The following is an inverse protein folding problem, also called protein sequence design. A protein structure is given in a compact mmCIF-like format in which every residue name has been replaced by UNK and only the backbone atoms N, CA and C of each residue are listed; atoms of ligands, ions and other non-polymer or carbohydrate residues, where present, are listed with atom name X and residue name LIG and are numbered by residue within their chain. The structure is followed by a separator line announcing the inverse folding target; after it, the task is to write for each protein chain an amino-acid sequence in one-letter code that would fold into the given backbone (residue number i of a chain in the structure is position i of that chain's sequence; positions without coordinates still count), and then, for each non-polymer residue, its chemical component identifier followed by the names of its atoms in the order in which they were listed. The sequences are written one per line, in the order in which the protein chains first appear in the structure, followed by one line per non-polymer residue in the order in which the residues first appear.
data_IF_854729744638
#
_entry.id   IF_854729744638
#
_cell.length_a   1.000
_cell.length_b   1.000
_cell.length_c   1.000
_cell.angle_alpha   90.00
_cell.angle_beta   90.00
_cell.angle_gamma   90.00
#
_symmetry.space_group_name_H-M   'P 1'
#
loop_
_entity.id
_entity.type
_entity.pdbx_description
1 polymer ?
#
# COMPACT_ATOMS: atom_id res chain seq x y z
N UNK A 1 25.11 18.72 10.99
CA UNK A 1 24.50 19.57 10.83
C UNK A 1 24.30 19.81 9.57
N UNK A 2 23.13 20.04 9.14
CA UNK A 2 22.08 19.71 7.93
C UNK A 2 22.22 18.73 7.38
N UNK A 3 23.51 17.83 6.69
CA UNK A 3 22.94 16.47 6.83
C UNK A 3 24.40 15.53 7.01
N UNK A 4 24.39 14.32 7.63
CA UNK A 4 25.32 13.73 8.20
C UNK A 4 26.72 13.64 7.19
N UNK A 5 27.95 13.71 7.23
CA UNK A 5 29.58 13.57 6.38
C UNK A 5 29.44 11.84 5.56
N UNK A 6 29.23 12.23 4.71
CA UNK A 6 29.35 10.91 4.05
C UNK A 6 28.37 10.04 3.35
N UNK A 7 26.72 11.15 3.85
CA UNK A 7 25.33 10.77 3.24
C UNK A 7 24.99 11.35 1.90
N UNK A 8 24.89 11.24 0.79
CA UNK A 8 24.34 12.24 -0.29
C UNK A 8 22.76 12.27 0.24
N UNK A 9 22.47 13.65 -0.05
CA UNK A 9 21.40 14.22 0.50
C UNK A 9 20.43 14.05 -0.69
N UNK A 10 20.46 13.45 -1.72
CA UNK A 10 19.77 12.92 -3.12
C UNK A 10 19.19 12.14 -2.69
N UNK A 11 19.94 10.59 -2.56
CA UNK A 11 19.81 9.02 -2.67
C UNK A 11 19.94 8.63 -1.28
N UNK A 12 20.58 8.68 -0.25
CA UNK A 12 21.01 8.37 1.42
C UNK A 12 21.96 7.64 0.84
N UNK A 13 22.65 7.06 -0.46
CA UNK A 13 23.57 6.70 -0.30
C UNK A 13 25.27 6.64 0.23
N UNK A 14 25.39 5.94 0.79
CA UNK A 14 26.90 6.34 1.71
C UNK A 14 28.23 6.26 0.65
N UNK A 15 28.73 7.68 0.55
CA UNK A 15 29.63 7.63 0.12
C UNK A 15 31.19 7.72 0.39
N UNK A 16 31.32 6.44 0.64
CA UNK A 16 32.50 5.72 0.84
C UNK A 16 32.54 5.49 2.47
N UNK A 17 32.67 6.37 3.55
CA UNK A 17 32.58 6.23 4.62
C UNK A 17 31.07 7.55 5.33
N UNK A 18 30.71 7.16 6.23
CA UNK A 18 29.66 7.88 6.39
C UNK A 18 30.01 8.27 8.31
N UNK A 19 29.34 9.22 8.66
CA UNK A 19 29.78 9.69 10.29
C UNK A 19 27.91 9.33 10.67
N UNK A 20 27.80 8.04 11.87
CA UNK A 20 26.56 8.02 12.59
C UNK A 20 26.38 9.24 13.35
N UNK A 21 25.40 10.16 12.94
CA UNK A 21 24.95 11.00 13.97
C UNK A 21 23.66 10.51 14.97
N UNK A 22 24.12 10.77 16.30
CA UNK A 22 22.38 10.28 17.29
C UNK A 22 21.64 11.46 16.61
N UNK A 23 21.85 12.97 16.48
CA UNK A 23 21.04 13.90 15.95
C UNK A 23 21.74 14.47 14.48
N UNK A 24 20.23 14.66 13.61
CA UNK A 24 20.97 15.70 12.71
C UNK A 24 19.57 16.70 12.87
N UNK A 25 20.71 18.20 12.96
CA UNK A 25 19.55 20.11 12.88
C UNK A 25 19.56 20.15 11.23
N UNK A 26 19.07 19.92 10.36
CA UNK A 26 18.83 20.20 9.11
C UNK A 26 18.20 21.66 8.89
N UNK A 27 18.52 22.31 7.57
CA UNK A 27 17.73 24.07 7.33
C UNK A 27 16.70 23.65 6.42
N UNK A 28 15.97 24.78 6.50
CA UNK A 28 14.58 25.32 5.34
C UNK A 28 13.70 23.91 5.34
N UNK A 29 14.24 22.76 4.73
CA UNK A 29 13.67 21.16 4.29
C UNK A 29 14.24 20.20 4.60
N UNK A 30 13.11 19.28 4.47
CA UNK A 30 13.88 17.54 4.75
C UNK A 30 14.65 17.13 3.54
N UNK A 31 15.93 16.67 3.52
CA UNK A 31 16.44 15.87 2.64
C UNK A 31 16.24 14.62 2.48
N UNK A 32 15.77 14.13 1.13
CA UNK A 32 15.57 12.58 0.81
C UNK A 32 16.18 12.10 1.86
N UNK A 33 17.63 12.19 1.46
CA UNK A 33 19.07 10.93 1.69
C UNK A 33 18.74 10.45 3.39
N UNK A 34 17.92 11.73 3.97
CA UNK A 34 18.23 11.65 5.38
C UNK A 34 17.27 10.33 6.21
N UNK A 35 16.13 10.10 5.11
CA UNK A 35 15.04 9.37 5.12
C UNK A 35 14.89 7.85 4.57
N UNK A 36 15.82 8.31 3.43
CA UNK A 36 16.13 6.89 2.44
C UNK A 36 17.01 6.23 2.95
N UNK A 37 17.40 4.68 2.86
CA UNK A 37 18.28 3.95 3.44
C UNK A 37 19.45 3.82 2.20
N UNK A 38 20.83 3.28 2.84
CA UNK A 38 21.04 3.58 3.88
C UNK A 38 20.94 5.01 5.18
N UNK A 39 21.30 6.25 4.35
CA UNK A 39 21.35 7.28 4.82
C UNK A 39 20.41 7.66 6.27
N UNK A 40 19.08 7.12 6.24
CA UNK A 40 18.42 7.50 7.47
C UNK A 40 18.93 6.30 8.44
N UNK A 41 19.91 5.50 8.27
CA UNK A 41 20.04 5.06 9.44
C UNK A 41 21.35 5.28 10.08
N UNK A 42 21.78 6.98 9.65
CA UNK A 42 22.90 7.29 10.21
C UNK A 42 22.48 8.78 10.54
N UNK A 43 21.41 9.54 10.15
CA UNK A 43 20.66 10.49 10.25
C UNK A 43 20.38 10.75 11.68
N UNK A 44 19.56 10.14 12.87
CA UNK A 44 19.35 10.09 14.28
C UNK A 44 18.47 10.44 14.04
N UNK A 45 18.16 11.27 15.16
CA UNK A 45 16.79 12.24 15.22
C UNK A 45 17.34 13.53 14.29
N UNK A 46 15.66 13.29 13.83
CA UNK A 46 16.15 14.78 12.87
C UNK A 46 15.07 15.73 13.07
N UNK A 47 15.53 17.28 12.96
CA UNK A 47 15.39 18.08 13.52
C UNK A 47 15.47 19.50 12.28
N UNK A 48 14.17 19.60 11.84
CA UNK A 48 14.48 20.19 10.53
C UNK A 48 14.22 22.27 11.41
N UNK A 49 14.85 22.78 10.40
CA UNK A 49 15.09 24.30 11.64
C UNK A 49 14.50 25.34 10.44
N UNK A 50 14.00 26.33 10.55
CA UNK A 50 13.72 27.33 9.56
C UNK A 50 14.62 28.39 9.44
N UNK A 51 15.34 28.35 8.66
CA UNK A 51 16.52 29.95 8.43
C UNK A 51 15.81 30.82 7.80
N UNK A 52 14.40 31.48 7.30
CA UNK A 52 14.08 32.10 6.65
C UNK A 52 14.20 32.05 5.25
N UNK A 53 14.19 30.87 4.21
CA UNK A 53 13.84 30.22 3.19
C UNK A 53 12.45 31.16 3.11
N UNK A 54 12.46 32.13 1.62
CA UNK A 54 11.47 32.65 1.31
C UNK A 54 10.28 31.45 0.56
N UNK A 55 9.05 31.34 0.89
CA UNK A 55 8.59 30.37 0.67
C UNK A 55 8.35 30.22 -0.92
N UNK A 56 8.00 31.58 -1.63
CA UNK A 56 8.82 31.15 -3.50
C UNK A 56 9.56 30.48 -3.60
N UNK A 57 10.65 30.37 -3.07
CA UNK A 57 12.24 29.64 -3.06
C UNK A 57 12.36 28.73 -2.87
N UNK A 58 11.25 27.92 -2.29
CA UNK A 58 11.06 26.35 -2.00
C UNK A 58 10.35 25.94 -2.94
N UNK A 59 9.34 26.49 -3.57
CA UNK A 59 8.12 26.21 -5.02
C UNK A 59 8.93 26.52 -6.24
N UNK A 60 9.78 27.03 -5.83
CA UNK A 60 10.43 27.30 -7.69
C UNK A 60 11.19 26.32 -7.81
N UNK A 61 12.07 25.52 -6.60
CA UNK A 61 12.18 24.31 -6.73
C UNK A 61 12.11 23.34 -7.30
N UNK A 62 9.93 23.32 -7.46
CA UNK A 62 9.13 22.05 -7.81
C UNK A 62 9.78 20.64 -7.03
N UNK A 63 9.53 21.04 -5.40
CA UNK A 63 10.00 19.41 -4.89
C UNK A 63 9.06 18.07 -5.27
N UNK A 64 9.91 17.13 -5.37
CA UNK A 64 9.02 16.19 -6.59
C UNK A 64 8.93 15.07 -5.17
N UNK A 65 8.81 15.01 -3.81
CA UNK A 65 8.43 14.49 -2.82
C UNK A 65 8.21 15.63 -1.74
N UNK A 66 7.31 14.91 -1.17
CA UNK A 66 6.81 15.03 0.07
C UNK A 66 6.58 14.06 1.24
N UNK A 67 6.45 14.52 2.32
CA UNK A 67 6.25 14.06 3.88
C UNK A 67 5.11 14.46 4.59
N UNK A 68 4.48 13.13 5.24
CA UNK A 68 3.33 13.63 6.63
C UNK A 68 3.92 14.13 7.27
N UNK A 69 3.25 15.38 7.77
CA UNK A 69 3.74 16.01 9.56
C UNK A 69 2.20 15.27 10.23
N UNK A 70 2.56 15.33 11.50
CA UNK A 70 1.46 14.28 12.70
C UNK A 70 -0.07 15.68 12.24
N UNK A 71 0.24 17.12 11.66
CA UNK A 71 -1.04 17.73 11.33
C UNK A 71 -1.84 17.29 10.18
N UNK A 72 -1.11 16.65 9.32
CA UNK A 72 -1.72 16.40 8.03
C UNK A 72 -2.10 15.59 8.11
N UNK A 73 -1.77 14.43 9.18
CA UNK A 73 -2.54 13.49 8.95
C UNK A 73 -3.77 13.50 10.06
N UNK A 74 -3.59 14.32 10.95
CA UNK A 74 -4.78 14.43 12.15
C UNK A 74 -5.72 15.36 11.00
N UNK A 75 -5.68 16.34 10.11
CA UNK A 75 -6.21 16.85 9.16
C UNK A 75 -7.36 15.63 7.98
N UNK A 76 -6.59 14.85 7.63
CA UNK A 76 -7.04 13.74 6.90
C UNK A 76 -7.96 12.73 7.56
N UNK A 77 -7.43 12.46 8.71
CA UNK A 77 -8.59 12.02 9.50
C UNK A 77 -9.66 12.31 9.89
N UNK A 78 -10.94 11.27 9.62
CA UNK A 78 -12.16 11.51 9.28
C UNK A 78 -12.57 12.04 10.96
N UNK A 79 -13.21 13.16 11.07
CA UNK A 79 -13.94 13.41 12.59
C UNK A 79 -15.25 12.81 12.68
N UNK A 80 -15.46 11.99 13.34
CA UNK A 80 -16.51 11.28 13.98
C UNK A 80 -17.54 12.37 14.61
N UNK A 81 -18.83 12.80 13.30
CA UNK A 81 -19.75 13.50 14.47
C UNK A 81 -21.02 12.67 15.40
N UNK A 82 -21.53 13.35 16.19
CA UNK A 82 -22.10 12.96 17.42
C UNK A 82 -23.52 11.86 16.61
N UNK A 83 -24.09 12.73 15.54
CA UNK A 83 -25.02 11.72 15.17
C UNK A 83 -24.38 11.00 13.73
N UNK A 84 -24.18 10.09 13.83
CA UNK A 84 -23.83 9.25 12.79
C UNK A 84 -23.72 7.88 12.81
N UNK A 85 -24.14 6.90 12.26
CA UNK A 85 -24.34 5.48 11.93
C UNK A 85 -22.94 4.74 11.79
N UNK A 86 -22.38 3.53 11.09
CA UNK A 86 -21.59 2.37 10.84
C UNK A 86 -21.12 2.81 9.52
N UNK A 87 -22.71 2.81 9.08
CA UNK A 87 -22.47 3.47 7.24
C UNK A 87 -22.04 4.87 6.94
N UNK A 88 -21.49 5.99 7.62
CA UNK A 88 -21.51 7.10 7.18
C UNK A 88 -19.73 6.80 7.23
N UNK A 89 -19.06 6.27 7.50
CA UNK A 89 -17.49 6.22 7.54
C UNK A 89 -17.18 4.85 6.70
N UNK A 90 -17.90 4.55 5.49
CA UNK A 90 -16.87 4.14 4.53
C UNK A 90 -17.30 2.01 5.06
N UNK A 91 -17.14 1.73 3.39
CA UNK A 91 -17.34 0.14 3.57
C UNK A 91 -16.37 -0.31 2.86
N UNK A 92 -15.39 -0.96 3.39
CA UNK A 92 -14.32 -1.52 2.82
C UNK A 92 -14.40 -3.40 2.68
N UNK A 93 -14.19 -3.09 1.18
CA UNK A 93 -14.10 -4.59 1.10
C UNK A 93 -12.88 -4.99 1.03
N UNK A 94 -12.18 -6.39 1.71
CA UNK A 94 -10.88 -7.56 1.87
C UNK A 94 -11.25 -8.51 1.05
N UNK A 95 -10.41 -8.84 0.12
CA UNK A 95 -10.09 -9.78 -0.92
C UNK A 95 -8.96 -10.73 -0.20
N UNK A 96 -8.74 -11.46 0.81
CA UNK A 96 -7.33 -11.67 1.55
C UNK A 96 -6.95 -12.88 1.86
N UNK A 97 -6.17 -13.60 2.25
CA UNK A 97 -6.14 -14.72 2.39
C UNK A 97 -6.48 -16.33 1.82
N UNK A 98 -5.97 -16.97 1.71
CA UNK A 98 -5.53 -18.38 0.82
C UNK A 98 -5.54 -19.32 2.46
N UNK A 99 -5.46 -20.37 1.56
CA UNK A 99 -6.11 -21.93 3.09
C UNK A 99 -4.77 -21.67 3.83
N UNK A 100 -3.48 -21.43 3.74
CA UNK A 100 -2.30 -21.36 4.65
C UNK A 100 -2.39 -19.66 4.97
N UNK A 101 -2.86 -18.94 4.61
CA UNK A 101 -2.03 -17.34 5.21
C UNK A 101 -3.69 -16.59 5.47
N UNK A 102 -3.82 -17.38 6.75
CA UNK A 102 -5.19 -16.37 7.56
C UNK A 102 -4.69 -15.47 7.87
N UNK A 103 -3.59 -15.18 8.66
CA UNK A 103 -3.25 -13.93 9.12
C UNK A 103 -3.37 -12.31 8.34
N UNK A 104 -2.51 -12.74 7.23
CA UNK A 104 -2.88 -11.47 6.28
C UNK A 104 -4.11 -10.88 5.98
N UNK A 105 -5.39 -11.59 6.09
CA UNK A 105 -6.36 -11.72 5.65
C UNK A 105 -7.30 -10.41 7.16
N UNK A 106 -6.66 -11.04 8.16
CA UNK A 106 -6.62 -10.45 9.69
C UNK A 106 -6.50 -9.29 9.48
N UNK A 107 -5.42 -9.13 9.40
CA UNK A 107 -4.59 -7.96 9.60
C UNK A 107 -4.86 -6.96 8.86
N UNK A 108 -4.65 -6.82 7.64
CA UNK A 108 -5.64 -5.88 6.29
C UNK A 108 -7.24 -5.82 7.17
N UNK A 109 -7.91 -6.21 7.47
CA UNK A 109 -9.45 -6.01 8.03
C UNK A 109 -8.88 -5.34 9.62
N UNK A 110 -8.42 -5.95 9.93
CA UNK A 110 -8.20 -4.77 11.60
C UNK A 110 -7.54 -3.57 11.78
N UNK A 111 -6.95 -3.15 10.14
CA UNK A 111 -6.20 -2.53 10.22
C UNK A 111 -7.42 -1.28 9.44
N UNK A 112 -7.89 -2.23 8.44
CA UNK A 112 -8.97 -0.87 8.33
C UNK A 112 -10.18 -0.39 9.53
N UNK A 113 -10.81 -1.20 10.89
CA UNK A 113 -11.40 -0.64 11.84
C UNK A 113 -10.40 -0.28 12.57
N UNK A 114 -9.18 -0.37 12.91
CA UNK A 114 -8.15 1.23 13.23
C UNK A 114 -8.40 2.13 12.74
N UNK A 115 -8.06 2.50 11.50
CA UNK A 115 -7.93 3.46 10.83
C UNK A 115 -9.97 4.07 10.38
N UNK A 116 -10.75 3.67 11.25
CA UNK A 116 -11.92 3.78 11.04
C UNK A 116 -12.43 3.75 10.60
N UNK A 117 -12.67 2.54 9.43
CA UNK A 117 -13.85 2.37 8.80
C UNK A 117 -15.22 2.24 9.44
N UNK A 118 -16.15 1.93 8.97
CA UNK A 118 -17.79 2.03 9.38
C UNK A 118 -17.59 0.34 8.94
N UNK A 119 -17.52 -0.43 8.12
CA UNK A 119 -17.72 -1.53 7.66
C UNK A 119 -16.90 -2.62 7.18
N UNK A 120 -16.33 -3.19 7.31
CA UNK A 120 -15.48 -4.50 7.12
C UNK A 120 -16.16 -5.86 6.26
N UNK A 121 -16.10 -5.64 5.33
CA UNK A 121 -16.39 -6.85 5.03
C UNK A 121 -15.26 -7.95 3.88
N UNK A 122 -15.12 -9.60 3.99
CA UNK A 122 -13.79 -10.14 3.86
C UNK A 122 -14.59 -11.45 3.13
N UNK A 123 -13.79 -11.32 1.81
CA UNK A 123 -13.42 -12.75 1.18
C UNK A 123 -12.28 -13.53 1.51
N UNK A 124 -12.46 -14.87 1.37
CA UNK A 124 -11.43 -15.40 2.09
C UNK A 124 -11.41 -16.91 1.78
N UNK A 125 -10.24 -17.75 2.02
CA UNK A 125 -10.93 -19.12 2.03
C UNK A 125 -11.60 -19.27 2.72
N UNK A 126 -11.97 -20.74 2.22
CA UNK A 126 -13.18 -21.66 3.54
C UNK A 126 -12.73 -22.06 4.65
N UNK A 127 -11.38 -21.86 4.87
CA UNK A 127 -10.94 -22.63 6.07
C UNK A 127 -10.30 -21.66 6.93
N UNK A 128 -10.49 -19.98 6.65
CA UNK A 128 -10.05 -18.78 7.28
C UNK A 128 -11.59 -18.46 8.14
N UNK A 129 -12.61 -19.14 7.54
CA UNK A 129 -14.02 -18.38 7.83
C UNK A 129 -13.91 -18.78 9.55
N UNK A 130 -13.65 -19.83 10.65
CA UNK A 130 -14.14 -20.23 11.36
C UNK A 130 -13.22 -19.10 12.27
N UNK A 131 -11.73 -19.23 11.88
CA UNK A 131 -11.02 -18.29 12.57
C UNK A 131 -11.36 -16.67 12.97
N UNK A 132 -11.48 -16.57 11.28
CA UNK A 132 -11.61 -14.57 11.29
C UNK A 132 -12.98 -14.48 11.85
N UNK A 133 -14.53 -15.17 12.21
CA UNK A 133 -15.36 -15.37 13.03
C UNK A 133 -15.00 -14.80 14.45
N UNK A 134 -14.34 -15.69 14.80
CA UNK A 134 -13.77 -15.74 16.00
C UNK A 134 -12.63 -14.24 16.62
N UNK A 135 -11.76 -14.02 15.56
CA UNK A 135 -11.46 -12.93 15.64
C UNK A 135 -11.94 -11.71 15.29
N UNK A 136 -12.73 -11.05 14.56
CA UNK A 136 -13.02 -10.24 14.16
C UNK A 136 -14.68 -10.21 13.96
N UNK A 137 -15.64 -10.52 15.28
CA UNK A 137 -16.87 -11.16 14.84
C UNK A 137 -17.65 -9.92 13.85
N UNK A 138 -17.22 -8.28 14.79
CA UNK A 138 -17.74 -7.35 13.64
C UNK A 138 -17.96 -7.29 12.43
N UNK A 139 -17.07 -7.76 11.52
CA UNK A 139 -16.74 -8.17 10.72
C UNK A 139 -18.04 -8.72 9.55
N UNK A 140 -18.46 -8.51 8.52
CA UNK A 140 -18.81 -9.50 7.12
C UNK A 140 -18.16 -10.24 6.28
N UNK A 141 -18.08 -11.56 6.82
CA UNK A 141 -17.01 -12.83 6.91
C UNK A 141 -17.57 -13.87 5.35
N UNK A 142 -17.05 -13.64 4.46
CA UNK A 142 -17.77 -15.08 3.47
C UNK A 142 -16.53 -15.88 2.74
N UNK A 143 -17.01 -16.73 1.65
CA UNK A 143 -15.50 -17.07 1.04
C UNK A 143 -15.81 -16.67 -0.58
N UNK A 144 -14.58 -16.77 -0.95
CA UNK A 144 -14.84 -17.12 -2.41
C UNK A 144 -14.67 -18.42 -3.01
N UNK A 145 -13.89 -19.07 -2.07
CA UNK A 145 -14.14 -20.50 -2.95
C UNK A 145 -15.17 -21.24 -3.30
N UNK A 146 -16.71 -21.13 -2.99
CA UNK A 146 -18.04 -21.31 -3.49
C UNK A 146 -18.20 -20.68 -5.10
N UNK A 147 -17.06 -20.11 -5.38
CA UNK A 147 -17.51 -19.39 -6.73
C UNK A 147 -16.66 -19.95 -7.46
N UNK A 148 -15.84 -21.45 -7.13
CA UNK A 148 -15.28 -21.97 -8.42
C UNK A 148 -15.67 -23.47 -8.10
N UNK A 149 -16.95 -23.88 -7.02
CA UNK A 149 -16.68 -25.41 -6.83
C UNK A 149 -17.53 -26.46 -8.31
N UNK A 150 -17.88 -25.29 -8.90
CA UNK A 150 -19.02 -26.19 -10.14
C UNK A 150 -18.26 -25.77 -11.73
N UNK A 151 -17.18 -26.11 -11.37
CA UNK A 151 -15.72 -26.50 -12.54
C UNK A 151 -15.77 -25.70 -14.10
N UNK A 152 -14.89 -25.15 -14.41
CA UNK A 152 -14.84 -24.91 -16.31
C UNK A 152 -15.51 -23.35 -16.12
N UNK A 153 -16.37 -23.05 -15.26
CA UNK A 153 -16.85 -21.73 -15.75
C UNK A 153 -15.71 -20.51 -14.59
N UNK A 154 -15.43 -20.16 -15.36
CA UNK A 154 -14.64 -18.99 -14.22
C UNK A 154 -15.73 -17.44 -14.37
N UNK A 155 -16.56 -17.32 -14.45
CA UNK A 155 -16.78 -16.33 -13.80
C UNK A 155 -17.66 -16.11 -12.73
N UNK A 156 -16.94 -14.68 -11.84
CA UNK A 156 -17.03 -14.74 -10.58
C UNK A 156 -18.67 -14.96 -10.35
N UNK A 157 -19.23 -15.63 -9.71
CA UNK A 157 -20.51 -15.77 -9.02
C UNK A 157 -21.16 -14.51 -8.31
N UNK A 158 -22.24 -14.74 -8.08
CA UNK A 158 -22.97 -13.52 -7.48
C UNK A 158 -22.98 -13.11 -6.48
N UNK A 159 -21.79 -13.69 -5.33
CA UNK A 159 -21.28 -12.91 -4.28
C UNK A 159 -20.51 -12.28 -3.96
N UNK A 160 -18.81 -12.62 -5.03
CA UNK A 160 -18.29 -11.69 -5.50
C UNK A 160 -18.39 -10.30 -5.75
N UNK A 161 -19.46 -10.53 -7.37
CA UNK A 161 -19.85 -9.45 -7.56
C UNK A 161 -21.04 -8.73 -6.67
N UNK A 162 -21.59 -8.98 -6.07
CA UNK A 162 -22.52 -8.30 -4.93
C UNK A 162 -21.39 -7.79 -3.82
N UNK A 163 -20.37 -8.58 -3.48
CA UNK A 163 -19.27 -7.61 -2.66
C UNK A 163 -18.84 -6.65 -3.33
N UNK A 164 -18.14 -6.35 -4.86
CA UNK A 164 -17.67 -5.83 -4.91
C UNK A 164 -18.52 -4.61 -5.02
N UNK A 165 -19.82 -4.31 -5.84
CA UNK A 165 -20.70 -3.15 -5.91
C UNK A 165 -21.10 -2.77 -4.39
N UNK A 166 -20.95 -3.50 -3.63
CA UNK A 166 -21.80 -3.14 -2.63
C UNK A 166 -20.35 -2.33 -1.14
N UNK A 167 -19.25 -2.15 -1.59
CA UNK A 167 -17.74 -1.72 -1.08
C UNK A 167 -17.09 0.27 -1.44
N UNK A 168 -16.97 0.69 -1.14
CA UNK A 168 -16.71 2.05 -1.29
C UNK A 168 -15.41 1.87 -1.87
N UNK A 169 -14.01 0.87 -1.22
CA UNK A 169 -12.99 0.89 -1.40
C UNK A 169 -12.75 -1.16 -1.41
N UNK A 170 -11.97 -1.58 -1.90
CA UNK A 170 -11.79 -2.14 -1.98
C UNK A 170 -9.81 -2.49 -2.04
N UNK A 171 -9.68 -3.98 -1.13
CA UNK A 171 -8.14 -4.60 -0.41
C UNK A 171 -8.14 -5.71 -0.97
N UNK A 172 -7.32 -6.34 -1.98
CA UNK A 172 -6.98 -7.50 -2.86
C UNK A 172 -5.42 -7.58 -2.79
N UNK A 173 -5.17 -8.86 -2.65
CA UNK A 173 -4.01 -9.88 -2.34
C UNK A 173 -2.77 -9.80 -1.17
N UNK A 174 -3.60 -9.00 0.50
CA UNK A 174 -2.25 -9.88 1.32
C UNK A 174 -2.65 -11.15 1.51
N UNK A 175 -1.92 -12.23 1.19
CA UNK A 175 -1.64 -13.90 1.52
C UNK A 175 -2.73 -14.14 0.79
N UNK A 176 -3.11 -14.07 -0.31
CA UNK A 176 -4.18 -14.22 -1.82
C UNK A 176 -3.72 -15.48 -1.95
N UNK A 177 -2.28 -15.55 -2.37
CA UNK A 177 -1.56 -16.92 -3.37
C UNK A 177 -1.60 -15.95 -4.24
N UNK A 178 -1.30 -17.44 -5.28
CA UNK A 178 -1.23 -17.12 -6.43
C UNK A 178 -1.67 -18.26 -7.35
N UNK A 179 -2.92 -19.23 -7.19
CA UNK A 179 -3.93 -20.27 -7.65
C UNK A 179 -4.46 -19.41 -8.78
N UNK A 180 -5.12 -20.26 -9.61
CA UNK A 180 -5.90 -19.47 -10.54
C UNK A 180 -7.19 -18.76 -10.09
N UNK A 181 -7.81 -19.37 -8.72
CA UNK A 181 -8.87 -18.23 -8.31
C UNK A 181 -8.22 -17.22 -7.86
N UNK A 182 -6.89 -16.69 -7.23
CA UNK A 182 -6.12 -15.28 -6.97
C UNK A 182 -6.16 -14.89 -8.20
N UNK A 183 -5.70 -15.26 -9.37
CA UNK A 183 -5.89 -14.62 -10.81
C UNK A 183 -7.03 -13.99 -11.32
N UNK A 184 -8.29 -15.37 -11.00
CA UNK A 184 -9.31 -14.55 -11.46
C UNK A 184 -9.88 -13.95 -10.79
N UNK A 185 -10.18 -13.33 -9.32
CA UNK A 185 -10.22 -12.69 -8.78
C UNK A 185 -9.13 -11.48 -9.10
N UNK A 186 -8.15 -11.11 -9.06
CA UNK A 186 -7.73 -10.36 -9.18
C UNK A 186 -7.75 -9.39 -10.86
N UNK A 187 -7.86 -10.51 -11.97
CA UNK A 187 -8.08 -9.63 -13.29
C UNK A 187 -10.02 -9.51 -12.92
N UNK A 188 -10.84 -9.85 -12.37
CA UNK A 188 -11.67 -9.45 -12.09
C UNK A 188 -11.49 -7.54 -11.62
N UNK A 189 -11.37 -7.69 -10.56
CA UNK A 189 -10.81 -6.58 -9.64
C UNK A 189 -10.47 -5.57 -10.69
N UNK A 190 -9.15 -5.71 -11.62
CA UNK A 190 -9.09 -5.10 -12.91
C UNK A 190 -9.62 -4.08 -13.69
N UNK A 191 -10.51 -4.75 -13.53
CA UNK A 191 -12.02 -4.04 -13.93
C UNK A 191 -12.47 -2.98 -13.62
N UNK A 192 -12.57 -3.04 -12.45
CA UNK A 192 -13.34 -2.24 -11.52
C UNK A 192 -12.86 -0.54 -11.74
N UNK A 193 -13.41 0.54 -11.96
CA UNK A 193 -13.52 1.81 -12.56
C UNK A 193 -13.94 2.63 -11.60
N UNK A 194 -15.04 3.01 -10.77
CA UNK A 194 -15.38 3.55 -9.61
C UNK A 194 -15.48 3.52 -8.58
N UNK A 195 -14.38 2.92 -8.63
CA UNK A 195 -13.99 2.98 -6.88
C UNK A 195 -12.41 2.73 -6.10
N UNK A 196 -12.09 3.25 -4.93
CA UNK A 196 -10.12 3.43 -4.89
C UNK A 196 -10.32 1.96 -4.67
N UNK A 197 -9.33 1.21 -4.79
CA UNK A 197 -8.56 -0.22 -5.11
C UNK A 197 -7.35 -0.35 -4.57
N UNK A 198 -6.54 -0.92 -3.55
CA UNK A 198 -5.68 -1.23 -3.05
C UNK A 198 -5.03 -2.78 -3.22
N UNK A 199 -4.22 -2.98 -4.08
CA UNK A 199 -3.53 -3.84 -4.24
C UNK A 199 -1.89 -4.02 -3.45
N UNK A 200 -2.14 -5.48 -3.27
CA UNK A 200 -0.57 -5.61 -2.09
C UNK A 200 -0.64 -6.86 -2.41
N UNK A 201 0.86 -7.35 -2.12
CA UNK A 201 1.84 -8.69 -2.05
C UNK A 201 1.38 -9.59 -3.10
N UNK A 202 0.31 -10.62 -2.59
CA UNK A 202 0.09 -11.78 -3.91
C UNK A 202 -0.48 -10.74 -4.81
N UNK A 203 -1.43 -10.39 -4.81
CA UNK A 203 -2.08 -9.65 -5.63
C UNK A 203 -1.39 -8.82 -6.69
N UNK A 204 0.15 -7.84 -6.22
CA UNK A 204 0.88 -7.48 -6.77
C UNK A 204 2.02 -8.30 -7.43
N UNK A 205 2.30 -9.76 -7.33
CA UNK A 205 2.86 -10.78 -8.00
C UNK A 205 1.81 -10.68 -9.14
N UNK A 206 0.50 -11.29 -8.93
CA UNK A 206 -0.73 -11.79 -10.01
C UNK A 206 -0.60 -10.54 -11.09
N UNK A 207 -0.49 -9.05 -11.04
CA UNK A 207 -0.48 -8.32 -11.51
C UNK A 207 0.52 -8.43 -12.53
N UNK A 208 1.88 -8.39 -11.90
CA UNK A 208 2.76 -8.18 -12.56
C UNK A 208 3.21 -9.62 -13.63
N UNK A 209 2.61 -10.61 -13.07
CA UNK A 209 2.55 -11.51 -14.10
C UNK A 209 1.57 -11.35 -15.52
N UNK A 210 0.56 -10.62 -14.96
CA UNK A 210 -0.32 -10.42 -16.31
C UNK A 210 0.40 -8.94 -16.94
N UNK A 211 1.59 -8.52 -16.54
CA UNK A 211 1.82 -7.37 -17.25
C UNK A 211 3.16 -8.34 -18.26
N UNK A 212 3.71 -9.33 -17.14
CA UNK A 212 5.00 -9.76 -18.59
C UNK A 212 4.22 -10.59 -19.05
N UNK A 213 3.26 -11.25 -19.30
CA UNK A 213 2.73 -11.93 -20.39
C UNK A 213 1.81 -10.84 -21.29
N UNK A 214 2.17 -9.56 -21.33
CA UNK A 214 1.19 -8.76 -22.25
C UNK A 214 0.24 -8.51 -22.17
N UNK A 215 -0.80 -8.82 -21.12
CA UNK A 215 -2.16 -8.69 -20.94
C UNK A 215 -2.88 -7.69 -20.56
N UNK A 216 -2.24 -7.12 -19.73
CA UNK A 216 -2.05 -5.65 -18.99
C UNK A 216 -0.79 -4.55 -19.29
N UNK A 217 -1.06 -3.08 -19.90
CA UNK A 217 -0.04 -2.10 -19.65
C UNK A 217 0.06 -1.74 -18.57
N UNK A 218 1.07 -1.32 -17.96
CA UNK A 218 0.90 -0.76 -16.30
C UNK A 218 0.52 0.94 -16.69
N UNK A 219 0.32 1.32 -17.66
CA UNK A 219 0.06 2.73 -18.27
C UNK A 219 -1.68 2.41 -18.22
N UNK A 220 -2.18 1.31 -18.36
CA UNK A 220 -3.99 1.54 -18.55
C UNK A 220 -4.27 0.99 -17.17
N UNK A 221 -3.52 0.91 -15.77
CA UNK A 221 -4.07 0.83 -14.85
C UNK A 221 -5.18 1.67 -13.97
N UNK A 222 -6.31 1.56 -13.49
CA UNK A 222 -6.97 2.58 -13.50
C UNK A 222 -6.56 3.61 -12.50
N UNK A 223 -6.38 5.15 -12.51
CA UNK A 223 -5.77 5.94 -12.06
C UNK A 223 -6.30 5.74 -10.36
N UNK A 224 -7.37 5.34 -9.64
CA UNK A 224 -7.83 5.45 -8.59
C UNK A 224 -7.77 3.73 -8.24
N UNK A 225 -6.71 3.34 -8.46
CA UNK A 225 -5.48 1.82 -8.05
C UNK A 225 -4.63 2.45 -7.31
N UNK A 226 -4.25 2.14 -6.10
CA UNK A 226 -3.25 2.46 -5.31
C UNK A 226 -2.06 0.24 -4.81
N UNK A 227 -1.44 0.97 -5.52
CA UNK A 227 -0.33 0.12 -5.42
C UNK A 227 0.83 -0.20 -4.24
N UNK A 228 0.88 -1.15 -3.85
CA UNK A 228 1.72 -1.13 -2.52
C UNK A 228 3.23 -2.05 -1.90
N UNK A 229 3.77 -1.79 -3.51
CA UNK A 229 5.19 -2.53 -3.76
C UNK A 229 6.06 -3.04 -2.78
N UNK A 230 6.57 -3.59 -1.85
CA UNK A 230 8.37 -3.57 -1.81
C UNK A 230 9.07 -4.11 -2.98
N UNK A 231 10.00 -3.72 -2.66
CA UNK A 231 11.60 -3.44 -3.84
C UNK A 231 11.29 -4.40 -4.76
N UNK A 232 11.11 -5.79 -3.81
CA UNK A 232 11.38 -7.47 -5.00
C UNK A 232 9.96 -7.18 -5.83
N UNK A 233 8.76 -6.78 -5.47
CA UNK A 233 7.23 -6.55 -6.00
C UNK A 233 7.47 -5.29 -6.89
N UNK A 234 8.08 -4.27 -6.55
CA UNK A 234 8.21 -3.07 -7.46
C UNK A 234 9.14 -3.48 -8.87
N UNK A 235 10.66 -4.15 -8.32
CA UNK A 235 11.29 -4.88 -9.56
C UNK A 235 10.24 -6.07 -10.22
N UNK A 236 9.23 -6.61 -9.75
CA UNK A 236 8.77 -7.78 -10.99
C UNK A 236 8.10 -6.78 -11.50
N UNK A 237 7.01 -5.71 -11.10
CA UNK A 237 6.29 -4.46 -11.97
C UNK A 237 7.07 -3.86 -13.22
N UNK A 238 7.89 -3.49 -12.50
CA UNK A 238 8.99 -2.40 -13.68
C UNK A 238 9.73 -3.37 -14.80
N UNK A 239 9.36 -4.60 -14.40
CA UNK A 239 10.40 -5.24 -15.18
C UNK A 239 12.06 -5.22 -15.12
N UNK A 240 12.39 -4.78 -14.29
CA UNK A 240 14.05 -4.18 -13.37
C UNK A 240 14.20 -5.21 -12.53
N UNK A 241 15.66 -5.23 -12.29
CA UNK A 241 16.53 -6.02 -11.21
C UNK A 241 16.24 -5.09 -10.30
N UNK A 242 16.10 -5.90 -9.02
CA UNK A 242 16.44 -5.03 -7.24
C UNK A 242 17.23 -4.08 -7.04
N UNK A 243 18.51 -3.84 -8.15
CA UNK A 243 19.59 -2.96 -8.38
C UNK A 243 18.94 -1.68 -9.21
N UNK A 244 18.28 -1.62 -10.22
CA UNK A 244 18.03 -0.83 -10.63
C UNK A 244 16.81 0.26 -10.42
N UNK A 245 15.56 -0.98 -9.55
CA UNK A 245 14.56 -0.01 -8.55
C UNK A 245 15.60 0.48 -7.75
N UNK A 246 16.45 0.08 -6.85
CA UNK A 246 17.29 1.16 -5.94
C UNK A 246 17.74 2.11 -6.19
N UNK A 247 18.19 2.40 -7.80
CA UNK A 247 19.15 3.43 -8.33
C UNK A 247 17.94 3.98 -9.01
N UNK A 248 16.92 3.85 -9.09
CA UNK A 248 16.00 5.10 -9.70
C UNK A 248 14.75 5.58 -8.82
N UNK A 249 15.05 6.44 -8.18
CA UNK A 249 14.65 7.40 -7.24
C UNK A 249 13.27 7.32 -7.61
N UNK A 250 12.44 7.44 -8.03
CA UNK A 250 11.10 6.71 -8.51
C UNK A 250 10.69 5.43 -8.06
N UNK A 251 10.92 4.63 -8.44
CA UNK A 251 10.00 3.51 -7.60
C UNK A 251 10.89 3.19 -6.87
N UNK A 252 12.18 3.44 -6.10
CA UNK A 252 12.71 3.16 -4.75
C UNK A 252 11.83 3.86 -3.88
N UNK A 253 11.41 4.93 -3.97
CA UNK A 253 10.75 5.98 -3.57
C UNK A 253 9.39 5.45 -3.52
N UNK A 254 8.96 4.67 -4.04
CA UNK A 254 7.59 4.13 -4.41
C UNK A 254 7.62 2.89 -3.61
N UNK A 255 8.52 2.36 -3.83
CA UNK A 255 8.63 1.10 -2.84
C UNK A 255 8.95 1.35 -1.46
N UNK A 256 9.40 2.25 -0.95
CA UNK A 256 10.02 2.63 0.59
C UNK A 256 9.20 3.54 1.21
N UNK A 257 8.21 3.84 0.77
CA UNK A 257 7.06 4.34 1.45
C UNK A 257 6.09 3.26 2.34
N UNK A 258 6.35 2.18 1.94
CA UNK A 258 5.60 0.61 2.53
C UNK A 258 6.49 0.05 3.76
N UNK A 259 8.02 0.26 3.71
CA UNK A 259 9.25 -0.53 4.24
C UNK A 259 9.14 0.29 5.82
N UNK A 260 8.13 1.07 6.46
CA UNK A 260 8.67 1.77 7.36
C UNK A 260 7.49 2.15 7.71
#
# INVERSE_FOLDING_TARGET
VDISSGVDASSGRILGIAVKSDMTVTFGTLKRGMIMFPGAGFSGEIKVRDIGFPVEAVESVSPKAYTFEQKDINEMMPQRKVRTNKGNYGKVLVIAGCETMCGACYFSAAAAYRAGCGIVRILTAKENLQVLKTKLPEAIIGSYDEEFEDGIDFTPKKEVEEAINWADVIVIGPGLGKSMKAKILVKRILKVTDKTVVIDADGLNVLAEFIDNGEIALDNIDPNFILTPHIKEMSRLANKTTDEVKNDLSYFAAAQAYCT
#
